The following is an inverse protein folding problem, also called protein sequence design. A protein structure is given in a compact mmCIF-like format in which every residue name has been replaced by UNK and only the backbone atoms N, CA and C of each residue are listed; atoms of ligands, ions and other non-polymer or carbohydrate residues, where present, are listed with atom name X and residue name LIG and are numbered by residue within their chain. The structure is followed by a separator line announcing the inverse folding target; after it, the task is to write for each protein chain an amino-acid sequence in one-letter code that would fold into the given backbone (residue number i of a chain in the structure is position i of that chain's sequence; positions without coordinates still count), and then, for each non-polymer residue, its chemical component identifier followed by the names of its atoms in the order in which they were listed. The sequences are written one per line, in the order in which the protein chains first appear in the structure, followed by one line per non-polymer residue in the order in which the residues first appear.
data_IF_516369042306
#
_entry.id   IF_516369042306
#
_cell.length_a   1.000
_cell.length_b   1.000
_cell.length_c   1.000
_cell.angle_alpha   90.00
_cell.angle_beta   90.00
_cell.angle_gamma   90.00
#
_symmetry.space_group_name_H-M   'P 1'
#
loop_
_entity.id
_entity.type
_entity.pdbx_description
1 polymer ?
#
# COMPACT_ATOMS: atom_id res chain seq x y z
N UNK A 1 -0.65 -23.66 7.04
CA UNK A 1 -0.26 -22.04 7.19
C UNK A 1 0.69 -21.48 6.15
N UNK A 2 0.42 -21.27 4.66
CA UNK A 2 1.13 -21.67 3.23
C UNK A 2 0.08 -20.38 2.90
N UNK A 3 -1.03 -20.05 3.16
CA UNK A 3 -1.74 -18.83 2.55
C UNK A 3 -1.19 -17.46 3.02
N UNK A 4 -0.13 -17.53 3.82
CA UNK A 4 -0.01 -15.71 4.28
C UNK A 4 0.82 -15.44 3.42
N UNK A 5 1.85 -16.29 3.15
CA UNK A 5 3.25 -15.76 2.64
C UNK A 5 2.82 -15.93 0.60
N UNK A 6 2.18 -16.38 0.54
CA UNK A 6 1.17 -16.18 -0.66
C UNK A 6 0.45 -15.03 -0.81
N UNK A 7 -0.28 -14.59 -0.16
CA UNK A 7 -1.26 -13.40 -0.52
C UNK A 7 -0.10 -12.44 -0.30
N UNK A 8 1.34 -12.08 0.62
CA UNK A 8 2.15 -11.23 0.50
C UNK A 8 2.81 -11.40 -0.73
N UNK A 9 3.40 -12.22 -1.25
CA UNK A 9 3.77 -12.17 -2.71
C UNK A 9 2.74 -11.60 -3.63
N UNK A 10 1.54 -11.81 -3.56
CA UNK A 10 0.34 -11.66 -4.63
C UNK A 10 0.25 -9.66 -3.94
N UNK A 11 -0.12 -9.65 -2.53
CA UNK A 11 -0.01 -7.81 -2.46
C UNK A 11 1.35 -7.06 -3.49
N UNK A 12 2.05 -7.28 -3.12
CA UNK A 12 3.46 -6.82 -3.55
C UNK A 12 3.30 -7.06 -5.67
N UNK A 13 2.68 -8.04 -6.08
CA UNK A 13 2.61 -7.62 -7.39
C UNK A 13 1.57 -6.99 -7.87
N UNK A 14 0.92 -6.37 -6.97
CA UNK A 14 0.18 -4.97 -7.24
C UNK A 14 1.01 -4.23 -6.79
N UNK A 15 1.53 -3.87 -6.00
CA UNK A 15 2.24 -2.70 -5.29
C UNK A 15 3.89 -2.59 -6.09
N UNK A 16 3.90 -3.67 -6.72
CA UNK A 16 5.33 -3.06 -8.50
C UNK A 16 6.33 -2.64 -7.37
N UNK A 17 6.87 -3.23 -5.83
CA UNK A 17 7.88 -2.40 -5.32
C UNK A 17 8.87 -2.45 -6.36
N UNK A 18 10.07 -2.01 -6.74
CA UNK A 18 11.47 -1.98 -6.77
C UNK A 18 12.41 -2.57 -5.95
N UNK A 19 12.17 -4.01 -5.99
CA UNK A 19 13.57 -4.95 -5.53
C UNK A 19 15.03 -4.41 -5.94
N UNK A 20 15.42 -3.93 -5.08
CA UNK A 20 17.09 -3.84 -5.16
C UNK A 20 17.86 -5.27 -5.22
N UNK A 21 17.78 -5.71 -4.22
CA UNK A 21 18.22 -6.98 -3.32
C UNK A 21 17.43 -7.97 -3.40
N UNK A 22 17.91 -9.83 -3.26
CA UNK A 22 17.14 -10.53 -2.48
C UNK A 22 17.69 -11.70 -2.37
N UNK A 23 17.88 -11.96 -0.96
CA UNK A 23 17.99 -13.74 -1.26
C UNK A 23 16.97 -14.70 -1.01
N UNK A 24 17.20 -15.77 -1.55
CA UNK A 24 16.15 -16.56 -1.63
C UNK A 24 16.73 -18.02 -1.79
N UNK A 25 16.38 -19.37 -0.90
CA UNK A 25 16.73 -20.32 -1.61
C UNK A 25 16.22 -21.62 -2.78
N UNK A 26 16.66 -22.16 -3.44
CA UNK A 26 15.63 -22.59 -4.65
C UNK A 26 14.39 -23.19 -4.09
N UNK A 27 14.63 -24.40 -2.80
CA UNK A 27 13.48 -24.88 -2.35
C UNK A 27 12.09 -23.90 -1.70
N UNK A 28 12.50 -22.67 -1.34
CA UNK A 28 12.02 -21.67 -0.89
C UNK A 28 11.13 -20.76 -2.30
N UNK A 29 12.00 -20.43 -2.92
CA UNK A 29 11.35 -19.98 -4.37
C UNK A 29 10.13 -21.29 -4.75
N UNK A 30 10.87 -22.00 -5.30
CA UNK A 30 9.53 -23.12 -5.56
C UNK A 30 8.44 -23.20 -4.91
N UNK A 31 8.48 -22.87 -3.28
CA UNK A 31 7.56 -23.03 -2.55
C UNK A 31 6.88 -21.71 -2.39
N UNK A 32 6.98 -20.51 -2.96
CA UNK A 32 6.65 -19.14 -2.88
C UNK A 32 6.83 -18.90 -4.23
N UNK A 33 6.22 -18.67 -5.12
CA UNK A 33 6.44 -18.54 -6.53
C UNK A 33 6.09 -17.17 -6.76
N UNK A 34 5.27 -17.09 -5.82
CA UNK A 34 4.34 -14.90 -6.04
C UNK A 34 5.65 -14.39 -5.65
N UNK A 35 6.15 -14.61 -4.91
CA UNK A 35 7.09 -13.95 -4.36
C UNK A 35 8.61 -14.06 -5.31
N UNK A 36 8.54 -14.90 -6.11
CA UNK A 36 9.35 -15.17 -7.47
C UNK A 36 9.40 -14.10 -8.35
N UNK A 37 7.78 -14.11 -8.53
CA UNK A 37 7.24 -12.93 -9.52
C UNK A 37 7.39 -11.27 -8.87
N UNK A 38 7.59 -11.23 -7.70
CA UNK A 38 7.92 -9.94 -6.88
C UNK A 38 9.44 -9.52 -7.35
N UNK A 39 10.34 -10.56 -7.27
CA UNK A 39 11.79 -10.15 -7.28
C UNK A 39 11.83 -10.22 -8.61
N UNK A 40 11.59 -10.99 -9.57
CA UNK A 40 11.81 -11.33 -10.97
C UNK A 40 10.77 -9.82 -11.32
N UNK A 41 10.32 -8.89 -10.71
CA UNK A 41 9.03 -7.74 -11.58
C UNK A 41 8.49 -8.06 -12.31
N UNK A 42 7.75 -9.06 -12.18
CA UNK A 42 6.15 -9.83 -12.67
C UNK A 42 5.18 -9.06 -11.72
N UNK A 43 4.34 -8.54 -12.44
CA UNK A 43 3.05 -7.71 -11.73
C UNK A 43 1.63 -8.43 -12.21
N UNK A 44 0.96 -8.36 -11.38
CA UNK A 44 -0.38 -8.43 -12.05
C UNK A 44 -0.90 -7.19 -12.79
N UNK A 45 -1.53 -8.54 -13.62
CA UNK A 45 -1.97 -7.51 -15.04
C UNK A 45 -4.00 -7.55 -14.54
N UNK A 46 -4.21 -8.20 -14.09
CA UNK A 46 -5.80 -8.74 -14.89
C UNK A 46 -6.42 -7.59 -13.84
N UNK A 47 -6.69 -7.62 -11.88
CA UNK A 47 -7.23 -6.73 -11.75
C UNK A 47 -6.53 -4.82 -11.13
N UNK A 48 -6.78 -4.12 -11.09
CA UNK A 48 -6.32 -2.79 -10.78
C UNK A 48 -6.02 -3.07 -9.02
N UNK A 49 -6.40 -3.75 -8.11
CA UNK A 49 -6.37 -3.96 -7.11
C UNK A 49 -6.92 -4.99 -5.80
N UNK A 50 -6.19 -5.19 -4.83
CA UNK A 50 -7.00 -6.63 -4.18
C UNK A 50 -6.87 -6.53 -2.92
N UNK A 51 -7.81 -6.56 -1.97
CA UNK A 51 -8.18 -6.79 -0.62
C UNK A 51 -7.96 -7.85 0.13
N UNK A 52 -7.29 -8.15 1.32
CA UNK A 52 -6.70 -8.94 1.78
C UNK A 52 -6.10 -8.71 2.74
N UNK A 53 -7.10 -9.89 4.04
CA UNK A 53 -7.21 -10.52 5.08
C UNK A 53 -5.84 -11.53 5.38
N UNK A 54 -4.96 -10.88 6.73
CA UNK A 54 -4.26 -11.41 7.12
C UNK A 54 -4.80 -11.86 8.68
N UNK A 55 -3.26 -12.61 9.04
CA UNK A 55 -3.34 -12.93 10.47
C UNK A 55 -2.02 -13.30 11.05
N UNK A 56 -1.19 -12.32 12.04
CA UNK A 56 -0.28 -12.26 12.99
C UNK A 56 0.26 -13.58 13.42
N UNK A 57 1.08 -14.32 13.70
CA UNK A 57 1.48 -15.45 14.35
C UNK A 57 1.18 -14.93 15.95
N UNK A 58 0.80 -13.95 16.39
CA UNK A 58 -0.46 -14.03 17.44
C UNK A 58 -1.53 -13.54 17.09
N UNK A 59 -2.45 -13.70 16.12
CA UNK A 59 -3.54 -14.02 15.47
C UNK A 59 -4.66 -12.76 15.56
N UNK A 60 -3.40 -11.72 15.52
CA UNK A 60 -3.69 -10.38 15.02
C UNK A 60 -4.36 -10.28 13.95
N UNK A 61 -5.42 -9.75 13.62
CA UNK A 61 -6.09 -9.69 12.17
C UNK A 61 -5.80 -8.65 11.73
N UNK A 62 -5.53 -8.40 10.07
CA UNK A 62 -5.66 -6.90 9.91
C UNK A 62 -5.87 -7.02 8.56
N UNK A 63 -6.40 -5.98 7.81
CA UNK A 63 -6.31 -5.83 5.91
C UNK A 63 -5.71 -5.60 5.64
N UNK A 64 -5.43 -5.82 4.20
CA UNK A 64 -4.12 -5.40 3.45
C UNK A 64 -4.63 -4.74 2.04
N UNK A 65 -4.78 -3.28 1.82
CA UNK A 65 -5.34 -2.95 0.82
C UNK A 65 -3.93 -2.68 -0.13
N UNK A 66 -3.74 -3.59 -1.53
CA UNK A 66 -2.83 -3.16 -2.28
C UNK A 66 -3.87 -2.91 -3.80
N UNK A 67 -2.41 -1.86 -4.66
CA UNK A 67 -3.00 -1.21 -5.52
C UNK A 67 -2.35 -1.05 -6.39
N UNK A 68 -2.28 -1.44 -8.65
CA UNK A 68 -1.48 -0.95 -8.80
C UNK A 68 -1.85 0.30 -9.81
N UNK A 69 -0.41 0.68 -10.42
CA UNK A 69 -0.52 2.00 -11.15
C UNK A 69 -1.47 2.12 -11.97
N UNK A 70 -2.19 1.18 -12.18
CA UNK A 70 -3.60 1.36 -13.70
C UNK A 70 -4.88 1.73 -12.40
N UNK A 71 -4.78 1.64 -11.00
CA UNK A 71 -5.84 2.20 -10.18
C UNK A 71 -5.67 3.56 -10.24
N UNK A 72 -7.03 4.50 -11.02
CA UNK A 72 -6.17 5.64 -11.65
C UNK A 72 -7.99 6.07 -10.67
N UNK A 73 -8.38 5.99 -9.02
CA UNK A 73 -8.85 6.19 -8.54
C UNK A 73 -8.21 7.12 -7.00
N UNK A 74 -8.72 7.46 -6.19
CA UNK A 74 -8.59 7.78 -4.83
C UNK A 74 -8.26 6.52 -4.09
N UNK A 75 -7.10 6.39 -3.35
CA UNK A 75 -7.58 5.26 -2.66
C UNK A 75 -7.86 4.81 -1.95
N UNK A 76 -8.37 5.83 -0.51
CA UNK A 76 -9.19 5.95 0.27
C UNK A 76 -10.45 6.16 0.41
N UNK A 77 -11.33 6.90 -0.71
CA UNK A 77 -12.54 6.95 -0.84
C UNK A 77 -13.06 5.69 -2.06
N UNK A 78 -12.41 5.54 -2.64
CA UNK A 78 -12.85 4.24 -3.43
C UNK A 78 -12.76 2.92 -2.94
N UNK A 79 -11.41 2.45 -2.14
CA UNK A 79 -11.31 1.31 -1.73
C UNK A 79 -11.65 0.92 -0.33
N UNK A 80 -10.74 1.74 0.68
CA UNK A 80 -10.44 1.87 2.42
C UNK A 80 -11.91 2.11 2.61
N UNK A 81 -12.27 2.66 2.36
CA UNK A 81 -13.73 3.63 2.97
C UNK A 81 -14.51 2.40 3.13
N UNK A 82 -15.36 2.33 1.94
CA UNK A 82 -16.44 1.06 1.69
C UNK A 82 -15.95 -0.73 1.78
N UNK A 83 -14.65 -0.87 2.00
CA UNK A 83 -14.21 -1.61 2.58
C UNK A 83 -14.63 -2.15 4.46
N UNK A 84 -13.95 -0.93 4.92
CA UNK A 84 -14.15 -0.38 6.08
C UNK A 84 -15.80 -0.36 6.58
N UNK A 85 -16.65 0.08 5.30
CA UNK A 85 -18.03 0.60 6.02
C UNK A 85 -17.52 1.70 6.38
N UNK A 86 -16.77 2.47 6.83
CA UNK A 86 -16.63 3.60 7.12
C UNK A 86 -16.28 4.77 6.97
N UNK A 87 -16.63 6.28 7.47
CA UNK A 87 -16.03 7.12 7.07
C UNK A 87 -14.75 7.08 7.51
N UNK A 88 -13.24 8.01 6.66
CA UNK A 88 -12.51 8.13 7.44
C UNK A 88 -12.12 9.53 7.24
N UNK A 89 -11.51 9.90 8.82
CA UNK A 89 -11.21 11.14 8.67
C UNK A 89 -10.13 11.87 8.09
N UNK A 90 -10.73 12.08 7.14
CA UNK A 90 -9.60 13.16 5.84
C UNK A 90 -9.73 14.46 5.65
N UNK A 91 -10.55 15.17 6.67
CA UNK A 91 -10.73 16.35 6.40
C UNK A 91 -9.66 17.89 6.73
N UNK A 92 -8.76 17.31 7.22
CA UNK A 92 -7.45 18.43 7.77
C UNK A 92 -6.23 17.53 6.87
N UNK A 93 -6.44 16.18 6.32
CA UNK A 93 -5.42 15.63 5.12
C UNK A 93 -4.47 17.02 4.42
N UNK A 94 -3.56 16.57 3.88
CA UNK A 94 -2.76 17.59 2.86
C UNK A 94 -3.24 17.02 1.46
N UNK A 95 -4.02 17.26 0.41
CA UNK A 95 -4.78 16.94 -0.69
C UNK A 95 -3.23 16.69 -1.64
N UNK A 96 -2.14 16.75 -1.60
CA UNK A 96 -0.52 17.13 -2.13
C UNK A 96 -0.65 18.77 -3.02
N UNK A 97 -0.32 18.89 -3.80
CA UNK A 97 0.38 20.59 -4.28
C UNK A 97 -0.72 21.12 -4.84
N UNK A 98 -1.67 20.51 -5.43
CA UNK A 98 -2.83 21.21 -5.94
C UNK A 98 -4.02 21.97 -4.73
N UNK A 99 -3.82 21.62 -3.41
CA UNK A 99 -4.26 22.21 -2.50
C UNK A 99 -3.12 23.43 -1.70
N UNK A 100 -2.23 23.87 -2.66
CA UNK A 100 -1.52 24.88 -2.23
C UNK A 100 -0.19 23.87 -1.19
N UNK A 101 1.44 23.62 -2.00
CA UNK A 101 2.56 24.16 -0.92
C UNK A 101 2.68 24.99 -0.13
N UNK A 102 2.58 25.00 1.21
CA UNK A 102 3.13 25.95 2.16
C UNK A 102 4.28 26.86 1.07
N UNK A 103 4.81 27.89 0.75
CA UNK A 103 5.80 28.61 0.61
C UNK A 103 7.06 28.00 1.61
N UNK A 104 8.51 27.81 1.01
CA UNK A 104 9.36 27.22 2.13
C UNK A 104 9.54 28.68 2.74
N UNK A 105 9.29 29.53 2.55
CA UNK A 105 10.07 31.38 3.72
C UNK A 105 8.74 31.05 4.71
N UNK A 106 9.03 31.30 5.76
CA UNK A 106 8.20 31.50 6.97
C UNK A 106 8.65 32.94 7.35
N UNK A 107 7.90 33.87 7.00
CA UNK A 107 7.78 35.34 6.27
C UNK A 107 6.59 36.08 6.63
N UNK A 108 5.49 35.20 6.99
CA UNK A 108 4.36 35.23 7.68
C UNK A 108 3.82 35.00 8.59
N UNK A 109 3.12 35.17 10.00
CA UNK A 109 2.59 35.60 10.59
C UNK A 109 1.19 34.53 10.64
N UNK A 110 1.27 33.26 10.37
CA UNK A 110 0.13 32.43 10.08
C UNK A 110 0.71 31.19 11.40
N UNK A 111 -0.44 31.37 12.40
CA UNK A 111 -0.87 30.18 12.87
C UNK A 111 -0.63 28.98 12.41
N UNK A 112 -0.10 28.10 12.55
CA UNK A 112 -0.03 26.84 11.78
C UNK A 112 -0.04 25.65 12.68
N UNK A 113 -1.24 24.50 12.94
CA UNK A 113 -1.20 23.60 13.26
C UNK A 113 -0.74 22.39 12.64
N UNK A 114 0.55 22.07 12.20
CA UNK A 114 1.42 21.06 11.99
C UNK A 114 1.32 19.49 12.38
N UNK A 115 0.19 18.89 11.59
CA UNK A 115 -0.09 17.36 12.34
C UNK A 115 0.60 16.50 11.11
N UNK A 116 2.13 16.00 11.53
CA UNK A 116 2.88 15.55 10.26
C UNK A 116 2.45 13.76 10.07
N UNK A 117 2.00 13.48 8.95
CA UNK A 117 2.72 12.33 8.14
C UNK A 117 1.15 11.86 8.08
N UNK A 118 1.44 10.36 6.73
CA UNK A 118 1.88 9.27 6.39
C UNK A 118 2.68 8.96 5.13
N UNK A 119 3.35 8.60 4.63
CA UNK A 119 4.46 8.01 3.34
C UNK A 119 3.56 7.62 2.85
#
# INVERSE_FOLDING_TARGET
MTASVYNIGLQLTYNQPWVYDYQISPQLGDKYPTMLNVITGVQHSHDSNVELIHSSVQQTVFIVFAKSPSFNQDLYSAMVAPSLQCNLLTETWQNGPKSGNLPSACNQTSRLVFLLLVI
#
